data_IF_637713969333
#
_entry.id   IF_637713969333
#
_cell.length_a   1.000
_cell.length_b   1.000
_cell.length_c   1.000
_cell.angle_alpha   90.00
_cell.angle_beta   90.00
_cell.angle_gamma   90.00
#
_symmetry.space_group_name_H-M   'P 1'
#
loop_
_entity.id
_entity.type
_entity.pdbx_description
1 polymer ?
#
# COMPACT_ATOMS: atom_id res chain seq x y z
N UNK A 1 1.28 20.60 2.18
CA UNK A 1 2.70 19.63 3.41
C UNK A 1 3.04 20.27 4.16
N UNK A 2 3.47 19.91 5.39
CA UNK A 2 4.88 20.78 6.33
C UNK A 2 5.69 21.24 6.15
N UNK A 3 6.52 20.58 5.10
CA UNK A 3 8.05 21.15 4.71
C UNK A 3 8.02 21.54 3.10
N UNK A 4 8.93 22.24 2.78
CA UNK A 4 8.92 22.82 0.94
C UNK A 4 9.54 21.46 1.02
N UNK A 5 9.48 21.05 -0.51
CA UNK A 5 10.30 19.87 -0.72
C UNK A 5 9.33 18.53 -0.91
N UNK A 6 8.46 18.63 -0.38
CA UNK A 6 7.50 16.83 -0.09
C UNK A 6 7.19 16.33 -1.50
N UNK A 7 8.11 15.59 -2.17
CA UNK A 7 7.18 14.69 -2.68
C UNK A 7 5.87 13.99 -2.62
N UNK A 8 5.13 13.75 -3.60
CA UNK A 8 4.01 12.43 -3.54
C UNK A 8 4.25 12.10 -4.65
N UNK A 9 3.99 11.05 -4.57
CA UNK A 9 3.41 10.09 -5.75
C UNK A 9 1.91 8.86 -4.93
N UNK A 10 1.42 8.43 -6.02
CA UNK A 10 0.42 7.63 -5.42
C UNK A 10 0.73 6.16 -7.09
N UNK A 11 0.16 5.28 -6.64
CA UNK A 11 0.06 4.32 -7.44
C UNK A 11 -1.03 3.20 -7.19
N UNK A 12 -2.09 3.47 -8.09
CA UNK A 12 -3.19 2.22 -7.82
C UNK A 12 -3.96 1.83 -9.10
N UNK A 13 -4.71 1.02 -8.58
CA UNK A 13 -5.14 -0.13 -9.47
C UNK A 13 -6.18 0.60 -10.81
N UNK A 14 -6.84 1.63 -10.48
CA UNK A 14 -7.33 2.70 -11.57
C UNK A 14 -6.76 2.76 -12.80
N UNK A 15 -5.54 2.80 -13.45
CA UNK A 15 -4.95 3.08 -14.61
C UNK A 15 -5.44 1.94 -15.50
N UNK A 16 -5.62 0.61 -15.25
CA UNK A 16 -6.18 -0.80 -16.02
C UNK A 16 -7.42 -1.28 -15.55
N UNK A 17 -8.71 -0.84 -15.72
CA UNK A 17 -9.83 -1.94 -15.28
C UNK A 17 -9.92 -2.00 -17.20
N UNK A 18 -10.35 -3.43 -17.34
CA UNK A 18 -11.24 -3.82 -18.74
C UNK A 18 -12.05 -4.61 -17.77
N UNK A 19 -13.49 -4.21 -17.47
CA UNK A 19 -15.05 -4.53 -16.92
C UNK A 19 -15.48 -5.27 -16.17
N UNK A 20 -14.06 -5.72 -15.72
CA UNK A 20 -14.70 -6.20 -13.90
C UNK A 20 -13.76 -6.00 -12.66
N UNK A 21 -14.08 -5.92 -11.67
CA UNK A 21 -13.49 -6.04 -10.23
C UNK A 21 -12.58 -7.47 -9.97
N UNK A 22 -12.75 -8.58 -10.88
CA UNK A 22 -12.41 -9.47 -10.37
C UNK A 22 -10.76 -9.51 -11.40
N UNK A 23 -10.58 -8.67 -12.29
CA UNK A 23 -9.36 -9.04 -13.34
C UNK A 23 -8.28 -7.65 -12.78
N UNK A 24 -7.75 -7.72 -11.86
CA UNK A 24 -6.27 -6.79 -11.54
C UNK A 24 -5.39 -7.16 -12.21
N UNK A 25 -4.87 -6.01 -12.67
CA UNK A 25 -3.71 -6.12 -13.73
C UNK A 25 -2.33 -6.10 -12.87
N UNK A 26 -2.77 -6.42 -12.06
CA UNK A 26 -1.15 -6.16 -10.92
C UNK A 26 -0.96 -7.91 -10.96
N UNK A 27 -0.21 -8.26 -11.56
CA UNK A 27 0.10 -9.80 -10.93
C UNK A 27 1.49 -9.73 -10.61
N UNK A 28 1.23 -10.65 -9.39
CA UNK A 28 2.82 -10.99 -8.49
C UNK A 28 3.15 -12.01 -9.57
N UNK A 29 4.58 -11.53 -9.62
CA UNK A 29 5.48 -12.47 -10.33
C UNK A 29 5.33 -13.82 -10.11
N UNK A 30 5.71 -13.89 -8.96
CA UNK A 30 5.30 -15.41 -8.05
C UNK A 30 4.34 -16.28 -8.34
N UNK A 31 3.20 -15.91 -8.08
CA UNK A 31 2.14 -16.77 -7.94
C UNK A 31 1.30 -16.42 -9.38
N UNK A 32 1.13 -15.19 -10.32
CA UNK A 32 0.71 -15.26 -11.38
C UNK A 32 -0.91 -15.07 -11.27
N UNK A 33 -1.44 -14.48 -9.92
CA UNK A 33 -2.30 -14.24 -9.47
C UNK A 33 -2.53 -13.04 -9.15
N UNK A 34 -4.04 -11.70 -9.40
CA UNK A 34 -4.35 -10.71 -9.05
C UNK A 34 -3.86 -11.07 -7.45
N UNK A 35 -3.26 -10.03 -6.80
CA UNK A 35 -2.23 -10.26 -5.83
C UNK A 35 -2.28 -9.32 -4.55
N UNK A 36 -3.45 -8.16 -4.79
CA UNK A 36 -2.89 -7.33 -3.95
C UNK A 36 -4.44 -6.41 -3.69
N UNK A 37 -4.64 -6.48 -2.33
CA UNK A 37 -6.36 -5.61 -1.88
C UNK A 37 -6.12 -4.33 -1.56
N UNK A 38 -4.54 -3.76 -2.01
CA UNK A 38 -4.71 -2.38 -2.24
C UNK A 38 -4.88 -2.05 -3.71
N UNK A 39 -5.97 -1.19 -3.31
CA UNK A 39 -6.80 -0.45 -4.27
C UNK A 39 -5.44 0.68 -4.94
N UNK A 40 -5.21 1.81 -3.61
CA UNK A 40 -4.00 2.60 -3.96
C UNK A 40 -3.23 2.70 -2.66
N UNK A 41 -1.98 3.36 -3.68
CA UNK A 41 -0.69 3.51 -2.04
C UNK A 41 -0.41 4.72 -2.92
N UNK A 42 -0.70 5.96 -2.00
CA UNK A 42 -0.16 7.35 -2.02
C UNK A 42 1.19 7.54 -0.52
N UNK A 43 2.12 7.56 -1.15
CA UNK A 43 3.40 7.79 -0.34
C UNK A 43 3.78 9.18 -0.24
N UNK A 44 4.46 10.05 0.85
CA UNK A 44 4.48 11.31 1.02
C UNK A 44 6.32 11.30 1.36
N UNK A 45 7.03 12.26 1.44
CA UNK A 45 8.28 12.30 1.71
C UNK A 45 8.93 13.33 1.00
N UNK A 46 10.49 13.45 1.60
CA UNK A 46 11.27 14.32 1.16
C UNK A 46 12.64 13.27 0.34
N UNK A 47 12.48 12.23 -0.20
CA UNK A 47 13.38 11.71 -1.01
C UNK A 47 12.77 11.67 -2.70
N UNK A 48 13.72 11.38 -3.25
CA UNK A 48 13.19 12.24 -4.78
C UNK A 48 12.26 11.21 -5.54
N UNK A 49 11.12 12.13 -6.10
CA UNK A 49 10.23 11.94 -6.78
C UNK A 49 10.40 10.25 -7.81
N UNK A 50 11.45 10.49 -8.16
CA UNK A 50 12.48 9.01 -9.16
C UNK A 50 12.26 7.44 -7.76
N UNK A 51 12.42 7.55 -6.96
CA UNK A 51 12.03 7.37 -5.81
C UNK A 51 10.42 6.64 -5.38
N UNK A 52 10.29 8.05 -5.06
CA UNK A 52 8.88 7.86 -4.10
C UNK A 52 7.82 6.96 -5.72
N UNK A 53 8.20 7.05 -6.82
CA UNK A 53 7.45 6.49 -7.58
C UNK A 53 8.04 5.19 -7.98
N UNK A 54 8.59 4.42 -7.78
CA UNK A 54 9.45 2.89 -8.04
C UNK A 54 8.95 2.41 -6.48
N UNK A 55 8.91 3.58 -5.33
CA UNK A 55 8.41 2.95 -4.18
C UNK A 55 6.45 2.67 -4.50
N UNK A 56 5.83 3.44 -4.77
CA UNK A 56 4.67 3.46 -4.65
C UNK A 56 4.58 2.37 -5.75
N UNK A 57 4.63 2.13 -6.83
CA UNK A 57 4.69 1.12 -8.04
C UNK A 57 4.82 -0.09 -7.58
N UNK A 58 6.40 -0.61 -6.35
CA UNK A 58 6.66 -1.92 -5.83
C UNK A 58 5.39 -2.30 -4.59
N UNK A 59 5.70 -1.20 -3.87
CA UNK A 59 4.68 -1.36 -2.61
C UNK A 59 3.03 -1.69 -2.81
N UNK A 60 2.33 -1.27 -4.33
CA UNK A 60 1.22 -1.99 -4.68
C UNK A 60 1.08 -2.89 -5.00
N UNK A 61 2.06 -4.09 -5.28
CA UNK A 61 2.30 -5.33 -5.56
C UNK A 61 2.59 -6.15 -4.35
N UNK A 62 2.90 -5.69 -3.22
CA UNK A 62 3.35 -6.24 -1.95
C UNK A 62 2.63 -6.41 -1.10
N UNK A 63 2.42 -7.60 -0.44
CA UNK A 63 1.77 -7.91 0.60
C UNK A 63 1.47 -7.07 2.19
N UNK A 64 0.24 -6.68 2.42
CA UNK A 64 0.17 -5.09 3.33
C UNK A 64 1.33 -5.04 4.58
N UNK A 65 1.78 -6.28 5.00
CA UNK A 65 2.21 -5.94 6.01
C UNK A 65 3.82 -5.88 5.50
N UNK A 66 4.39 -6.55 4.45
CA UNK A 66 5.87 -6.20 4.06
C UNK A 66 5.73 -4.86 3.13
N UNK A 67 4.88 -4.72 2.58
CA UNK A 67 4.54 -2.64 2.32
C UNK A 67 4.67 -1.92 3.68
N UNK A 68 4.13 -1.79 4.35
CA UNK A 68 4.19 -1.34 6.11
C UNK A 68 5.35 -1.10 6.94
N UNK A 69 6.18 -2.10 6.63
CA UNK A 69 7.46 -2.55 6.64
C UNK A 69 8.93 -2.11 6.15
N UNK A 70 8.60 -1.89 5.20
CA UNK A 70 9.23 -1.62 4.07
C UNK A 70 9.38 0.01 4.46
N UNK A 71 7.90 0.68 4.42
CA UNK A 71 8.07 1.76 4.07
C UNK A 71 8.16 2.66 5.44
N UNK A 72 8.37 1.84 6.61
CA UNK A 72 8.77 2.37 7.92
C UNK A 72 10.12 2.70 8.07
N UNK A 73 10.82 1.66 7.42
CA UNK A 73 12.36 1.11 7.33
C UNK A 73 12.88 2.32 6.82
N UNK A 74 12.32 3.45 5.53
CA UNK A 74 12.24 4.41 4.49
C UNK A 74 11.87 5.73 5.66
N UNK A 75 11.58 5.83 6.71
CA UNK A 75 10.64 6.87 7.07
C UNK A 75 9.54 7.84 6.65
N UNK A 76 8.84 6.81 5.60
CA UNK A 76 7.97 8.12 4.72
C UNK A 76 6.90 7.75 5.25
N UNK A 77 5.60 8.92 4.87
CA UNK A 77 4.36 8.65 5.29
C UNK A 77 3.72 8.38 3.60
N UNK A 78 2.59 7.68 4.64
CA UNK A 78 1.82 6.47 3.71
C UNK A 78 0.46 6.82 3.95
N UNK A 79 -0.51 7.07 2.78
CA UNK A 79 -2.05 6.72 3.03
C UNK A 79 -2.36 5.24 1.69
N UNK A 80 -2.79 4.03 2.57
CA UNK A 80 -3.22 2.99 1.31
C UNK A 80 -4.48 2.50 1.85
N UNK A 81 -5.19 2.55 0.66
CA UNK A 81 -6.43 2.60 0.51
C UNK A 81 -7.13 0.75 0.06
N UNK A 82 -8.06 0.10 0.42
CA UNK A 82 -8.24 -1.32 0.54
C UNK A 82 -9.38 -1.03 0.16
N UNK A 83 -9.97 -2.27 -0.56
CA UNK A 83 -11.94 -2.19 -0.91
C UNK A 83 -12.43 -1.75 0.55
N UNK A 84 -12.12 -2.17 1.97
CA UNK A 84 -13.15 -1.78 2.50
C UNK A 84 -12.56 -1.07 3.78
N UNK A 85 -11.33 -0.49 3.90
CA UNK A 85 -10.89 0.77 4.72
C UNK A 85 -9.17 0.78 4.53
N UNK A 86 -8.74 2.11 4.67
CA UNK A 86 -7.54 2.81 5.11
C UNK A 86 -6.12 2.34 5.82
N UNK A 87 -5.46 2.16 5.76
CA UNK A 87 -3.90 2.68 6.55
C UNK A 87 -3.33 4.08 6.46
N UNK A 88 -3.01 4.09 7.27
CA UNK A 88 -1.94 5.71 7.24
C UNK A 88 -0.89 5.17 8.20
N UNK A 89 0.58 5.65 7.87
CA UNK A 89 1.88 5.64 7.88
C UNK A 89 1.92 6.64 9.32
N UNK A 90 3.41 6.04 10.33
CA UNK A 90 3.23 6.63 11.38
C UNK A 90 4.18 7.74 11.16
N UNK A 91 4.83 8.34 9.92
CA UNK A 91 5.60 9.12 9.33
C UNK A 91 4.46 10.20 9.05
N UNK A 92 3.44 10.31 8.78
CA UNK A 92 2.37 11.11 8.17
C UNK A 92 2.65 12.31 8.76
N UNK A 93 2.38 12.34 10.11
CA UNK A 93 2.46 13.80 11.08
C UNK A 93 3.75 14.43 10.63
N UNK A 94 4.46 14.23 9.96
CA UNK A 94 5.58 14.38 9.69
C UNK A 94 5.30 15.62 8.89
N UNK A 95 4.78 15.21 7.80
CA UNK A 95 4.67 15.47 6.34
C UNK A 95 3.16 16.46 5.90
N UNK A 96 2.00 15.82 6.41
CA UNK A 96 0.75 16.34 6.48
C UNK A 96 0.41 17.62 7.71
N UNK A 97 -0.15 17.76 7.39
CA UNK A 97 -0.98 19.25 7.89
C UNK A 97 -2.33 18.71 8.16
N UNK A 98 -3.14 17.81 7.12
CA UNK A 98 -4.51 17.85 7.75
C UNK A 98 -5.08 16.49 7.09
N UNK A 99 -5.33 15.90 7.48
CA UNK A 99 -6.32 14.12 7.42
C UNK A 99 -7.87 14.04 7.96
N UNK A 100 -8.33 15.33 7.81
CA UNK A 100 -9.77 15.26 8.18
C UNK A 100 -10.64 14.35 6.74
N UNK A 101 -9.86 14.34 5.66
CA UNK A 101 -11.03 13.68 4.47
C UNK A 101 -11.04 12.08 5.12
N UNK A 102 -9.87 11.48 5.75
CA UNK A 102 -9.96 10.35 6.06
C UNK A 102 -11.41 9.93 7.55
N UNK A 103 -12.00 11.34 7.48
CA UNK A 103 -12.45 11.26 9.02
C UNK A 103 -13.83 10.32 8.37
N UNK A 104 -14.17 10.05 7.09
CA UNK A 104 -15.57 9.36 6.54
C UNK A 104 -15.28 8.22 6.22
N UNK A 105 -13.94 7.75 6.26
CA UNK A 105 -13.31 6.46 5.96
C UNK A 105 -13.21 5.34 7.07
N UNK A 106 -13.16 3.98 6.94
CA UNK A 106 -13.09 3.18 7.67
C UNK A 106 -11.40 2.81 8.05
N UNK A 107 -10.68 2.84 9.07
CA UNK A 107 -9.71 2.49 9.63
C UNK A 107 -8.96 1.34 9.85
N UNK A 108 -8.52 0.12 9.02
CA UNK A 108 -8.35 -1.39 8.68
C UNK A 108 -7.91 -1.63 10.68
N UNK A 109 -8.60 -3.00 10.86
CA UNK A 109 -8.55 -3.59 12.44
C UNK A 109 -7.14 -4.26 12.17
N UNK A 110 -6.31 -4.19 13.07
CA UNK A 110 -5.31 -5.52 12.98
C UNK A 110 -5.17 -6.40 12.68
N UNK A 111 -6.39 -7.20 12.99
CA UNK A 111 -6.50 -8.77 12.45
C UNK A 111 -6.48 -8.80 11.15
N UNK A 112 -7.24 -7.94 10.37
CA UNK A 112 -7.09 -7.74 8.82
C UNK A 112 -5.51 -7.15 8.17
N UNK A 113 -4.59 -7.35 8.93
CA UNK A 113 -3.16 -6.99 8.50
C UNK A 113 -2.64 -8.78 8.83
N UNK A 114 -3.17 -9.53 9.59
CA UNK A 114 -2.54 -10.66 10.07
C UNK A 114 -3.00 -12.11 9.30
N UNK A 115 -4.11 -12.14 8.75
CA UNK A 115 -5.04 -13.12 7.76
C UNK A 115 -4.15 -13.34 6.47
N UNK A 116 -2.99 -13.42 6.34
CA UNK A 116 -2.12 -14.10 5.40
C UNK A 116 -1.16 -14.97 6.34
N UNK A 117 -1.20 -15.55 7.94
CA UNK A 117 -0.67 -16.22 8.62
C UNK A 117 -1.05 -17.83 8.86
N UNK A 118 -2.33 -18.25 7.87
CA UNK A 118 -3.02 -19.67 8.10
C UNK A 118 -2.92 -20.30 6.48
N UNK A 119 -2.19 -20.90 5.29
CA UNK A 119 -2.94 -21.56 4.96
C UNK A 119 -1.32 -22.50 5.32
N UNK A 120 -0.82 -23.09 6.10
CA UNK A 120 0.12 -23.97 6.33
C UNK A 120 0.22 -25.45 5.51
N UNK A 121 1.62 -25.48 4.74
CA UNK A 121 2.23 -27.07 5.29
C UNK A 121 1.60 -27.92 4.57
N UNK A 122 1.61 -28.08 3.38
CA UNK A 122 1.54 -28.96 2.61
C UNK A 122 3.25 -29.65 2.04
N UNK A 123 3.64 -30.67 2.69
CA UNK A 123 4.66 -31.65 2.79
C UNK A 123 5.23 -31.44 1.78
N UNK A 124 6.69 -31.42 1.81
CA UNK A 124 7.48 -32.56 0.54
C UNK A 124 8.22 -33.51 2.09
N UNK A 125 7.79 -34.49 1.76
CA UNK A 125 8.67 -35.54 2.44
C UNK A 125 9.25 -36.45 1.26
N UNK A 126 10.09 -36.93 1.29
CA UNK A 126 11.10 -37.81 0.71
C UNK A 126 11.22 -37.22 -0.71
#
# INVERSE_FOLDING_TARGET
TKKEETGVSTSGVYERFRDSIQDNHLINPLTKRSASNIISITLIGTVDNASLDAYTTAVSVMPVEKAVSFLNKKKLGFILITKNCYLQGSFNSLYLKDLTFLSNLKECEKTQINSHKNNGSKKYAE
#
